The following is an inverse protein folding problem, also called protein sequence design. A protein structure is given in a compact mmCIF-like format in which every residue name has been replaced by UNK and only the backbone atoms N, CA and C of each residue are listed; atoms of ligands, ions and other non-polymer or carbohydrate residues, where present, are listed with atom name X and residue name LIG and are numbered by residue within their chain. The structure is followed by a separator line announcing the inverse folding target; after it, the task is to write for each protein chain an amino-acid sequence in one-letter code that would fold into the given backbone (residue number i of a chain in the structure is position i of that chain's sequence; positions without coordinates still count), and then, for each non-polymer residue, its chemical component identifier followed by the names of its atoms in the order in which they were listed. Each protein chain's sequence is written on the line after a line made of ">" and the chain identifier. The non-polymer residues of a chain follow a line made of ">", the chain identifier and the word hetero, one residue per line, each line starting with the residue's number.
data_IF_700861650380
#
_entry.id   IF_700861650380
#
_cell.length_a   1.000
_cell.length_b   1.000
_cell.length_c   1.000
_cell.angle_alpha   90.00
_cell.angle_beta   90.00
_cell.angle_gamma   90.00
#
_symmetry.space_group_name_H-M   'P 1'
#
loop_
_entity.id
_entity.type
_entity.pdbx_description
1 polymer ?
#
# COMPACT_ATOMS: atom_id res chain seq x y z
N UNK A 1 -23.98 13.77 -8.06
CA UNK A 1 -23.35 12.59 -7.96
C UNK A 1 -22.23 11.65 -7.57
N UNK A 2 -22.48 10.38 -6.85
CA UNK A 2 -21.15 9.97 -6.10
C UNK A 2 -21.08 9.09 -6.89
N UNK A 3 -19.35 9.28 -7.85
CA UNK A 3 -18.71 8.20 -7.98
C UNK A 3 -17.82 7.14 -7.07
N UNK A 4 -18.38 5.75 -7.46
CA UNK A 4 -17.28 5.20 -7.24
C UNK A 4 -16.90 3.93 -8.07
N UNK A 5 -15.18 3.75 -7.98
CA UNK A 5 -14.52 2.72 -8.81
C UNK A 5 -14.38 2.04 -7.91
N UNK A 6 -14.79 1.20 -8.81
CA UNK A 6 -14.18 -0.56 -8.00
C UNK A 6 -12.81 -1.58 -8.39
N UNK A 7 -11.99 -1.26 -8.24
CA UNK A 7 -10.39 -1.95 -8.77
C UNK A 7 -10.83 -3.43 -8.64
N UNK A 8 -12.11 -4.47 -8.98
CA UNK A 8 -11.90 -5.87 -8.43
C UNK A 8 -10.49 -6.83 -9.66
N UNK A 9 -9.68 -6.12 -9.84
CA UNK A 9 -8.98 -7.29 -10.72
C UNK A 9 -8.46 -8.86 -10.43
N UNK A 10 -9.44 -9.32 -10.92
CA UNK A 10 -9.62 -11.34 -11.13
C UNK A 10 -8.54 -11.56 -10.32
N UNK A 11 -8.34 -12.00 -9.20
CA UNK A 11 -6.85 -12.59 -8.36
C UNK A 11 -6.86 -12.15 -6.98
N UNK A 12 -6.20 -12.69 -6.13
CA UNK A 12 -5.91 -12.09 -4.50
C UNK A 12 -5.29 -10.90 -4.22
N UNK A 13 -5.58 -9.83 -4.92
CA UNK A 13 -5.02 -8.78 -5.12
C UNK A 13 -6.28 -7.36 -3.91
N UNK A 14 -5.83 -6.70 -3.21
CA UNK A 14 -6.67 -6.02 -2.75
C UNK A 14 -7.47 -4.96 -3.46
N UNK A 15 -8.73 -5.17 -2.90
CA UNK A 15 -9.78 -4.37 -3.62
C UNK A 15 -9.78 -3.04 -3.04
N UNK A 16 -9.95 -1.86 -3.83
CA UNK A 16 -9.76 -0.45 -3.59
C UNK A 16 -11.21 -0.22 -3.44
N UNK A 17 -11.75 0.76 -2.55
CA UNK A 17 -12.92 1.28 -3.68
C UNK A 17 -12.60 2.85 -3.06
N UNK A 18 -12.79 3.71 -3.86
CA UNK A 18 -12.67 4.81 -3.90
C UNK A 18 -13.90 5.75 -4.02
N UNK A 19 -14.34 6.45 -2.80
CA UNK A 19 -15.79 7.42 -2.73
C UNK A 19 -15.31 8.58 -2.05
N UNK A 20 -15.94 9.36 -3.99
CA UNK A 20 -16.03 10.58 -3.55
C UNK A 20 -17.21 11.20 -2.48
N UNK A 21 -16.82 12.16 -1.67
CA UNK A 21 -17.32 12.94 -0.67
C UNK A 21 -17.52 14.38 -0.88
N UNK A 22 -18.56 15.39 -0.46
CA UNK A 22 -18.52 16.55 -0.83
C UNK A 22 -17.02 17.34 -1.52
N UNK A 23 -17.34 18.86 -1.90
CA UNK A 23 -15.97 19.22 -2.79
C UNK A 23 -14.69 18.87 -1.93
N UNK A 24 -13.78 18.49 -2.68
CA UNK A 24 -12.29 18.04 -2.00
C UNK A 24 -11.93 16.80 -1.31
N UNK A 25 -12.57 16.34 -1.54
CA UNK A 25 -12.20 14.56 -0.46
C UNK A 25 -12.40 13.61 -0.86
N UNK A 26 -11.31 12.84 -0.94
CA UNK A 26 -11.58 11.21 -1.19
C UNK A 26 -11.45 10.28 -0.46
N UNK A 27 -12.73 9.75 0.31
CA UNK A 27 -12.67 8.63 1.09
C UNK A 27 -12.08 7.51 0.42
N UNK A 28 -11.19 6.74 1.22
CA UNK A 28 -10.58 5.53 -0.18
C UNK A 28 -10.64 3.96 0.93
N UNK A 29 -11.35 3.23 0.63
CA UNK A 29 -11.55 1.89 1.13
C UNK A 29 -10.57 0.74 0.98
N UNK A 30 -9.43 0.29 1.55
CA UNK A 30 -8.97 -1.08 1.46
C UNK A 30 -9.69 -2.52 1.63
N UNK A 31 -10.34 -3.54 1.01
CA UNK A 31 -10.13 -4.48 1.70
C UNK A 31 -9.51 -5.53 0.77
N UNK A 32 -8.47 -6.09 1.84
CA UNK A 32 -7.48 -7.43 1.55
C UNK A 32 -8.23 -8.28 1.70
N UNK A 33 -8.26 -9.17 0.11
CA UNK A 33 -8.20 -10.81 0.45
C UNK A 33 -8.20 -11.20 1.61
N UNK A 34 -9.17 -12.21 2.09
CA UNK A 34 -8.65 -13.55 3.61
C UNK A 34 -7.59 -14.11 2.99
N UNK A 35 -6.90 -14.64 4.07
CA UNK A 35 -5.84 -15.70 3.85
C UNK A 35 -6.08 -16.94 2.80
N UNK A 36 -5.81 -17.14 1.78
CA UNK A 36 -6.30 -18.78 1.21
C UNK A 36 -6.51 -19.86 2.15
N UNK A 37 -6.78 -19.84 2.70
CA UNK A 37 -7.02 -21.08 4.15
C UNK A 37 -6.70 -22.89 2.82
N UNK A 38 -6.89 -23.10 1.31
CA UNK A 38 -6.47 -23.91 0.57
C UNK A 38 -4.84 -24.50 0.27
N UNK A 39 -3.80 -23.50 1.06
CA UNK A 39 -2.77 -23.25 0.82
C UNK A 39 -2.02 -24.60 1.17
N UNK A 40 -1.11 -25.73 0.86
CA UNK A 40 0.38 -26.27 1.22
C UNK A 40 0.75 -25.37 2.16
N UNK A 41 1.52 -26.22 3.11
CA UNK A 41 2.50 -25.41 4.59
C UNK A 41 3.45 -24.75 3.46
N UNK A 42 4.40 -25.35 2.25
CA UNK A 42 5.27 -25.04 1.52
C UNK A 42 4.79 -23.65 0.85
N UNK A 43 3.49 -23.65 0.01
CA UNK A 43 2.75 -22.79 -0.45
C UNK A 43 3.07 -21.49 0.04
N UNK A 44 2.71 -21.60 1.56
CA UNK A 44 2.67 -20.49 2.91
C UNK A 44 3.55 -20.19 3.25
N UNK A 45 4.26 -20.89 3.33
CA UNK A 45 6.04 -20.18 3.89
C UNK A 45 6.74 -19.33 2.35
N UNK A 46 6.53 -20.02 1.20
CA UNK A 46 7.17 -18.98 0.01
C UNK A 46 6.12 -17.66 -0.06
N UNK A 47 4.93 -17.50 0.45
CA UNK A 47 4.29 -16.69 0.22
C UNK A 47 4.99 -15.86 1.36
N UNK A 48 4.88 -16.19 2.29
CA UNK A 48 5.64 -15.21 3.32
C UNK A 48 6.75 -15.15 2.87
N UNK A 49 7.46 -15.46 2.69
CA UNK A 49 9.17 -15.40 1.94
C UNK A 49 8.89 -13.80 0.83
N UNK A 50 8.08 -14.20 -0.38
CA UNK A 50 7.66 -13.11 -1.39
C UNK A 50 7.36 -11.69 -0.75
N UNK A 51 6.26 -12.04 0.35
CA UNK A 51 5.90 -10.64 1.30
C UNK A 51 6.91 -9.98 1.92
N UNK A 52 7.66 -10.36 2.37
CA UNK A 52 8.93 -10.37 3.21
C UNK A 52 9.64 -8.93 2.05
N UNK A 53 9.92 -10.39 0.74
CA UNK A 53 10.91 -9.53 -0.19
C UNK A 53 10.35 -8.20 -0.43
N UNK A 54 8.87 -8.48 -0.82
CA UNK A 54 8.25 -7.13 -1.04
C UNK A 54 8.47 -5.99 0.02
N UNK A 55 8.11 -6.26 0.91
CA UNK A 55 8.63 -5.24 1.76
C UNK A 55 9.99 -4.50 1.68
N UNK A 56 10.96 -5.38 2.26
CA UNK A 56 12.20 -5.08 1.87
C UNK A 56 12.52 -4.21 0.65
N UNK A 57 11.89 -4.60 -0.40
CA UNK A 57 11.98 -3.57 -2.02
C UNK A 57 11.24 -2.42 -1.52
N UNK A 58 10.08 -2.32 -0.83
CA UNK A 58 9.39 -1.23 -1.11
C UNK A 58 10.55 -0.30 0.28
N UNK A 59 11.02 -0.60 0.81
CA UNK A 59 11.77 -0.31 2.05
C UNK A 59 12.91 0.78 1.75
N UNK A 60 13.42 0.15 0.59
CA UNK A 60 14.61 0.42 -0.10
C UNK A 60 14.46 1.48 -1.16
N UNK A 61 13.41 1.38 -1.94
CA UNK A 61 13.13 2.50 -2.67
C UNK A 61 13.15 3.87 -1.83
N UNK A 62 11.80 3.62 -0.93
CA UNK A 62 11.48 4.70 -0.08
C UNK A 62 13.05 5.34 1.08
N UNK A 63 13.86 4.27 1.41
CA UNK A 63 15.30 5.12 1.69
C UNK A 63 15.79 5.87 0.75
N UNK A 64 15.66 5.21 -0.42
CA UNK A 64 16.79 5.98 -1.10
C UNK A 64 16.14 6.99 -2.04
N UNK A 65 14.79 7.32 -1.79
CA UNK A 65 13.99 8.41 -2.09
C UNK A 65 14.28 9.82 -0.75
N UNK A 66 14.22 9.38 0.71
CA UNK A 66 14.22 9.89 1.56
C UNK A 66 15.65 10.63 1.56
N UNK A 67 16.81 9.78 1.26
CA UNK A 67 18.04 10.20 1.09
C UNK A 67 18.51 11.14 0.12
N UNK A 68 17.66 10.63 -0.68
CA UNK A 68 18.07 12.00 -2.17
C UNK A 68 17.12 12.97 -1.91
N UNK A 69 16.34 13.08 -1.14
CA UNK A 69 15.68 14.87 -0.73
C UNK A 69 16.32 15.46 0.35
N UNK A 70 16.93 14.49 1.37
CA UNK A 70 17.93 15.05 2.03
C UNK A 70 19.18 15.42 1.54
N UNK A 71 19.61 14.87 0.96
CA UNK A 71 20.89 15.32 -0.16
C UNK A 71 20.50 16.78 -0.65
N UNK A 72 19.29 16.57 -1.24
CA UNK A 72 18.78 18.36 -1.65
C UNK A 72 18.33 19.26 -0.79
N UNK A 73 17.90 18.84 0.50
CA UNK A 73 17.51 19.86 1.23
C UNK A 73 15.96 19.81 1.49
N UNK A 74 15.17 19.02 0.55
CA UNK A 74 13.69 19.13 0.25
C UNK A 74 12.89 18.46 1.78
N UNK A 75 13.48 17.96 2.87
CA UNK A 75 12.82 17.07 3.54
C UNK A 75 12.34 18.76 4.52
N UNK A 76 11.06 18.65 4.58
CA UNK A 76 10.42 19.13 5.88
C UNK A 76 11.17 19.28 6.99
N UNK A 77 11.25 20.93 7.56
CA UNK A 77 11.67 20.84 8.35
C UNK A 77 10.66 20.01 9.54
N UNK A 78 11.77 19.73 10.44
CA UNK A 78 10.80 18.79 11.66
C UNK A 78 9.84 20.16 12.24
N UNK A 79 8.58 20.29 11.69
CA UNK A 79 7.38 20.52 12.58
C UNK A 79 7.45 19.88 13.97
N UNK A 80 6.79 20.83 14.52
CA UNK A 80 6.80 19.83 16.34
C UNK A 80 5.28 19.00 16.31
N UNK A 81 5.90 17.64 16.38
CA UNK A 81 4.96 16.31 16.70
C UNK A 81 3.59 17.17 18.03
N UNK A 82 2.97 16.70 17.17
CA UNK A 82 1.31 16.95 18.02
C UNK A 82 1.24 15.94 18.66
#
# INVERSE_FOLDING_TARGET
>A
MSHSANTAIRGVKPRWLIRDTPPGSVRLAREYPRQDTSLSEEEWELLQLYREEARHELFRRSFLLISERYLKGELPAAGPLP
#
